data_IF_717083978708
#
_entry.id   IF_717083978708
#
_cell.length_a   1.000
_cell.length_b   1.000
_cell.length_c   1.000
_cell.angle_alpha   90.00
_cell.angle_beta   90.00
_cell.angle_gamma   90.00
#
_symmetry.space_group_name_H-M   'P 1'
#
loop_
_entity.id
_entity.type
_entity.pdbx_description
1 polymer ?
#
# COMPACT_ATOMS: atom_id res chain seq x y z
N UNK A 1 -74.43 35.11 12.70
CA UNK A 1 -72.82 34.92 13.03
C UNK A 1 -72.56 33.59 13.02
N UNK A 2 -71.46 33.92 11.91
CA UNK A 2 -70.06 32.29 12.06
C UNK A 2 -70.83 31.05 11.62
N UNK A 3 -70.11 30.40 10.70
CA UNK A 3 -68.94 30.39 9.96
C UNK A 3 -69.46 29.72 8.33
N UNK A 4 -68.82 30.01 7.02
CA UNK A 4 -67.83 28.59 6.51
C UNK A 4 -68.62 27.51 6.00
N UNK A 5 -68.79 27.89 4.76
CA UNK A 5 -68.47 27.02 3.52
C UNK A 5 -67.96 26.03 3.00
N UNK A 6 -68.73 25.68 1.82
CA UNK A 6 -67.47 24.19 0.96
C UNK A 6 -66.54 24.18 0.86
N UNK A 7 -66.52 21.98 1.40
CA UNK A 7 -65.80 21.28 1.32
C UNK A 7 -65.61 20.86 -0.31
N UNK A 8 -64.61 21.55 -0.97
CA UNK A 8 -64.41 21.59 -2.45
C UNK A 8 -63.55 20.32 -2.60
N UNK A 9 -63.81 19.69 -3.70
CA UNK A 9 -62.93 18.60 -4.63
C UNK A 9 -61.71 18.81 -4.20
N UNK A 10 -60.72 17.92 -3.34
CA UNK A 10 -59.75 17.46 -4.00
C UNK A 10 -59.47 16.14 -3.52
N UNK A 11 -59.94 15.12 -4.09
CA UNK A 11 -59.37 13.83 -2.98
C UNK A 11 -59.30 12.64 -4.34
N UNK A 12 -58.76 12.82 -5.59
CA UNK A 12 -58.81 11.76 -6.95
C UNK A 12 -58.02 11.95 -7.56
N UNK A 13 -56.58 11.76 -7.30
CA UNK A 13 -55.72 12.41 -8.22
C UNK A 13 -54.57 11.56 -8.13
N UNK A 14 -54.21 10.54 -6.93
CA UNK A 14 -53.24 9.66 -7.09
C UNK A 14 -53.08 8.22 -7.02
N UNK A 15 -54.67 7.98 -7.01
CA UNK A 15 -54.88 6.29 -7.16
C UNK A 15 -54.85 5.39 -8.54
N UNK A 16 -54.04 5.98 -9.33
CA UNK A 16 -54.27 5.06 -10.55
C UNK A 16 -52.78 5.19 -11.30
N UNK A 17 -51.77 5.28 -11.11
CA UNK A 17 -50.44 4.95 -11.70
C UNK A 17 -50.22 3.12 -11.12
N UNK A 18 -51.05 2.55 -11.38
CA UNK A 18 -50.81 0.53 -11.28
C UNK A 18 -49.73 0.19 -12.24
N UNK A 19 -48.63 0.42 -12.50
CA UNK A 19 -47.58 0.35 -13.31
C UNK A 19 -46.81 -1.03 -12.38
N UNK A 20 -46.54 -2.18 -12.03
CA UNK A 20 -46.09 -3.37 -11.47
C UNK A 20 -44.91 -2.88 -11.26
N UNK A 21 -44.11 -1.64 -12.03
CA UNK A 21 -42.63 -1.62 -11.57
C UNK A 21 -42.53 -0.80 -10.52
N UNK A 22 -43.76 0.11 -9.97
CA UNK A 22 -43.37 0.95 -9.29
C UNK A 22 -43.76 0.39 -8.07
N UNK A 23 -44.57 -0.81 -7.57
CA UNK A 23 -44.98 -1.04 -6.33
C UNK A 23 -43.48 -1.93 -6.04
N UNK A 24 -42.78 -2.50 -6.80
CA UNK A 24 -41.89 -2.80 -6.20
C UNK A 24 -40.49 -2.12 -5.64
N UNK A 25 -40.72 -0.56 -6.33
CA UNK A 25 -39.80 0.22 -5.64
C UNK A 25 -39.99 0.71 -4.26
N UNK A 26 -41.90 0.79 -4.14
CA UNK A 26 -42.19 0.65 -3.14
C UNK A 26 -41.70 -0.34 -1.92
N UNK A 27 -41.79 -1.06 -2.17
CA UNK A 27 -41.25 -2.41 -1.59
C UNK A 27 -39.61 -2.15 -1.02
N UNK A 28 -38.78 -1.56 -1.78
CA UNK A 28 -37.18 -1.49 -1.23
C UNK A 28 -36.37 -1.91 -2.49
N UNK A 29 -37.00 -2.70 -3.50
CA UNK A 29 -36.03 -3.29 -4.35
C UNK A 29 -36.14 -2.22 -5.25
N UNK A 30 -34.44 -1.89 -5.62
CA UNK A 30 -33.95 -1.09 -6.21
C UNK A 30 -33.66 -1.72 -7.90
N UNK A 31 -34.05 -2.79 -7.74
CA UNK A 31 -33.48 -3.32 -9.04
C UNK A 31 -34.65 -2.86 -10.31
N UNK A 32 -35.62 -2.40 -10.54
CA UNK A 32 -36.49 -1.85 -11.88
C UNK A 32 -35.45 -0.10 -11.67
N UNK A 33 -34.97 0.16 -10.69
CA UNK A 33 -34.86 2.13 -11.08
C UNK A 33 -33.41 1.81 -11.76
N UNK A 34 -32.27 0.87 -11.19
CA UNK A 34 -30.85 0.48 -11.13
C UNK A 34 -31.17 -0.33 -13.28
N UNK A 35 -32.57 -0.73 -13.33
CA UNK A 35 -32.22 -1.33 -14.79
C UNK A 35 -32.69 -0.43 -15.81
N UNK A 36 -33.49 0.63 -15.37
CA UNK A 36 -34.00 1.75 -15.89
C UNK A 36 -32.24 2.61 -15.84
N UNK A 37 -32.11 2.93 -15.10
CA UNK A 37 -30.80 3.98 -15.34
C UNK A 37 -29.36 3.04 -15.95
N UNK A 38 -29.03 1.69 -15.91
CA UNK A 38 -28.08 1.16 -16.86
C UNK A 38 -28.67 1.17 -18.42
N UNK A 39 -30.19 1.01 -18.54
CA UNK A 39 -30.63 0.83 -19.77
C UNK A 39 -30.81 2.36 -20.93
N UNK A 40 -30.65 3.80 -19.58
CA UNK A 40 -30.88 4.80 -20.68
C UNK A 40 -30.11 6.04 -20.12
N UNK A 41 -29.36 6.31 -18.60
CA UNK A 41 -28.63 6.98 -18.73
C UNK A 41 -27.04 6.66 -18.45
N UNK A 42 -26.78 5.24 -18.22
CA UNK A 42 -25.71 4.53 -18.35
C UNK A 42 -25.15 3.65 -19.96
N UNK A 43 -25.55 4.00 -20.52
CA UNK A 43 -25.86 2.78 -21.88
C UNK A 43 -24.50 2.56 -22.04
N UNK A 44 -23.07 3.11 -21.97
CA UNK A 44 -22.06 2.70 -21.67
C UNK A 44 -21.59 1.36 -20.67
N UNK A 45 -22.35 1.12 -19.61
CA UNK A 45 -21.80 0.38 -18.30
C UNK A 45 -21.11 -1.21 -18.93
N UNK A 46 -21.79 -1.73 -19.72
CA UNK A 46 -21.17 -2.70 -20.51
C UNK A 46 -19.96 -2.86 -21.15
N UNK A 47 -19.78 -1.84 -21.83
CA UNK A 47 -18.44 -1.38 -22.54
C UNK A 47 -17.51 -0.63 -21.46
N UNK A 48 -17.50 -0.28 -20.42
CA UNK A 48 -16.93 -0.05 -19.35
C UNK A 48 -16.49 -1.22 -18.67
N UNK A 49 -17.20 -2.28 -18.54
CA UNK A 49 -17.12 -3.90 -17.68
C UNK A 49 -16.12 -4.29 -18.50
N UNK A 50 -16.45 -4.34 -19.43
CA UNK A 50 -15.72 -4.58 -20.63
C UNK A 50 -13.78 -4.30 -20.76
N UNK A 51 -13.64 -2.72 -20.47
CA UNK A 51 -12.44 -2.34 -20.67
C UNK A 51 -11.74 -2.71 -19.50
N UNK A 52 -12.54 -2.32 -18.00
CA UNK A 52 -11.90 -3.19 -16.88
C UNK A 52 -11.49 -4.59 -16.89
N UNK A 53 -12.01 -5.62 -17.07
CA UNK A 53 -11.67 -6.44 -17.90
C UNK A 53 -10.51 -6.95 -18.57
N UNK A 54 -10.43 -6.02 -20.10
CA UNK A 54 -9.30 -6.28 -20.41
C UNK A 54 -7.92 -5.63 -19.78
N UNK A 55 -8.32 -4.62 -19.01
CA UNK A 55 -6.77 -4.03 -17.99
C UNK A 55 -6.60 -5.01 -16.97
N UNK A 56 -7.30 -6.04 -16.52
CA UNK A 56 -6.77 -6.76 -15.53
C UNK A 56 -5.88 -7.85 -16.06
N UNK A 57 -5.80 -8.22 -17.44
CA UNK A 57 -4.56 -8.84 -18.19
C UNK A 57 -3.16 -8.76 -17.71
N UNK A 58 -3.24 -7.23 -17.72
CA UNK A 58 -2.02 -6.34 -17.49
C UNK A 58 -1.10 -6.01 -16.71
N UNK A 59 -2.26 -6.38 -15.61
CA UNK A 59 -1.91 -5.94 -13.76
C UNK A 59 -1.07 -6.68 -13.27
N UNK A 60 -0.18 -5.78 -12.25
CA UNK A 60 0.11 -6.52 -11.45
C UNK A 60 -0.36 -7.41 -10.27
N UNK A 61 0.42 -8.93 -9.41
CA UNK A 61 -0.33 -9.43 -8.60
C UNK A 61 -1.22 -9.00 -7.70
N UNK A 62 -0.69 -7.81 -7.50
CA UNK A 62 -1.01 -6.79 -6.18
C UNK A 62 -2.67 -6.01 -6.27
N UNK A 63 -2.28 -5.33 -7.74
CA UNK A 63 -3.48 -4.98 -8.26
C UNK A 63 -4.69 -5.75 -8.74
N UNK A 64 -4.20 -6.62 -9.56
CA UNK A 64 -5.50 -7.29 -9.85
C UNK A 64 -6.22 -8.02 -8.71
N UNK A 65 -5.84 -8.24 -7.84
CA UNK A 65 -6.75 -9.01 -6.54
C UNK A 65 -8.32 -7.69 -5.95
N UNK A 66 -7.58 -6.77 -5.88
CA UNK A 66 -8.29 -5.25 -5.78
C UNK A 66 -9.95 -5.31 -7.04
N UNK A 67 -8.72 -5.28 -8.23
CA UNK A 67 -9.52 -5.06 -9.32
C UNK A 67 -10.56 -5.94 -9.32
N UNK A 68 -10.15 -7.44 -9.72
CA UNK A 68 -10.99 -8.59 -9.21
C UNK A 68 -12.38 -9.03 -8.86
N UNK A 69 -12.67 -8.48 -7.24
CA UNK A 69 -13.23 -8.07 -6.58
C UNK A 69 -14.42 -6.98 -7.08
N UNK A 70 -13.87 -5.51 -7.15
CA UNK A 70 -14.51 -4.68 -7.78
C UNK A 70 -15.44 -4.69 -9.09
N UNK A 71 -14.99 -6.04 -10.35
CA UNK A 71 -15.27 -6.22 -11.29
C UNK A 71 -16.34 -7.44 -10.72
N UNK A 72 -16.10 -8.41 -9.84
CA UNK A 72 -17.32 -9.01 -9.67
C UNK A 72 -18.63 -8.59 -9.17
N UNK A 73 -18.31 -7.31 -8.33
CA UNK A 73 -19.73 -6.37 -7.90
C UNK A 73 -20.04 -5.70 -8.77
N UNK A 74 -19.34 -4.91 -9.48
CA UNK A 74 -20.58 -4.99 -10.95
C UNK A 74 -20.82 -5.44 -12.09
N UNK A 75 -20.35 -6.34 -11.56
CA UNK A 75 -20.81 -7.76 -13.06
C UNK A 75 -22.11 -8.17 -12.51
N UNK A 76 -22.20 -8.29 -10.94
CA UNK A 76 -23.73 -8.43 -10.06
C UNK A 76 -24.53 -7.45 -10.34
N UNK A 77 -24.11 -5.79 -10.79
CA UNK A 77 -25.27 -5.01 -10.85
C UNK A 77 -25.45 -4.81 -12.35
N UNK A 78 -24.78 -5.51 -13.46
CA UNK A 78 -25.11 -5.59 -14.61
C UNK A 78 -25.98 -6.89 -14.99
N UNK A 79 -25.79 -8.10 -13.64
CA UNK A 79 -26.62 -9.26 -14.48
C UNK A 79 -28.56 -9.17 -14.00
N UNK A 80 -29.25 -8.84 -14.49
CA UNK A 80 -30.61 -8.48 -14.72
C UNK A 80 -31.55 -10.19 -14.28
N UNK A 81 -31.02 -10.67 -13.90
CA UNK A 81 -31.47 -11.68 -12.80
C UNK A 81 -31.07 -11.77 -11.06
N UNK A 82 -30.52 -10.70 -10.77
CA UNK A 82 -30.13 -10.09 -9.78
C UNK A 82 -30.97 -9.26 -8.64
N UNK A 83 -32.27 -10.24 -7.92
CA UNK A 83 -33.02 -9.45 -7.32
C UNK A 83 -32.91 -8.70 -6.26
N UNK A 84 -31.58 -9.16 -5.73
CA UNK A 84 -31.02 -8.95 -4.62
C UNK A 84 -29.98 -7.34 -4.02
N UNK A 85 -30.12 -6.72 -5.25
CA UNK A 85 -29.67 -5.35 -5.66
C UNK A 85 -30.11 -4.63 -4.38
N UNK A 86 -29.82 -4.41 -2.94
CA UNK A 86 -30.46 -3.67 -2.08
C UNK A 86 -29.72 -1.72 -1.92
N UNK A 87 -29.97 -0.98 -1.02
CA UNK A 87 -28.81 0.20 -1.39
C UNK A 87 -27.82 -0.23 -0.20
N UNK A 88 -27.82 -1.19 0.46
CA UNK A 88 -26.03 -1.38 0.92
C UNK A 88 -25.19 -2.18 0.21
N UNK A 89 -25.79 -2.83 -0.71
CA UNK A 89 -25.21 -3.28 -1.81
C UNK A 89 -24.69 -2.27 -2.88
N UNK A 90 -24.92 -1.27 -3.22
CA UNK A 90 -24.44 -0.38 -3.81
C UNK A 90 -24.30 0.48 -2.98
N UNK A 91 -23.92 0.80 -1.85
CA UNK A 91 -22.99 1.31 -0.92
C UNK A 91 -21.93 1.33 -0.96
N UNK A 92 -21.57 -0.55 -0.78
CA UNK A 92 -20.34 -1.02 -0.73
C UNK A 92 -19.71 -1.09 -2.38
N UNK A 93 -20.54 -1.42 -3.51
CA UNK A 93 -20.06 -1.35 -4.48
C UNK A 93 -19.38 0.07 -4.75
N UNK A 94 -20.10 1.22 -4.39
CA UNK A 94 -19.44 3.00 -4.85
C UNK A 94 -17.97 2.92 -3.93
N UNK A 95 -18.38 2.35 -2.33
CA UNK A 95 -16.80 1.88 -1.73
C UNK A 95 -15.68 1.18 -1.73
N UNK A 96 -15.78 -0.06 -2.43
CA UNK A 96 -14.91 -0.63 -3.55
C UNK A 96 -14.29 -0.14 -4.55
N UNK A 97 -15.38 0.74 -5.62
CA UNK A 97 -14.96 1.23 -7.12
C UNK A 97 -14.07 2.48 -6.53
N UNK A 98 -14.05 3.38 -5.71
CA UNK A 98 -13.48 4.60 -4.67
C UNK A 98 -12.22 3.95 -4.14
N UNK A 99 -11.64 3.13 -3.83
CA UNK A 99 -10.67 2.86 -3.18
C UNK A 99 -9.90 1.54 -4.58
N UNK A 100 -10.56 1.23 -5.14
CA UNK A 100 -9.73 0.54 -6.57
C UNK A 100 -9.30 1.96 -7.26
N UNK A 101 -10.02 2.79 -7.35
CA UNK A 101 -9.50 4.05 -8.13
C UNK A 101 -8.42 4.93 -7.48
N UNK A 102 -8.92 4.96 -5.92
CA UNK A 102 -7.66 5.89 -5.17
C UNK A 102 -5.94 4.65 -5.47
N UNK A 103 -6.20 3.59 -5.47
CA UNK A 103 -5.11 2.75 -5.78
C UNK A 103 -4.74 2.47 -6.98
N UNK A 104 -5.02 2.39 -8.09
CA UNK A 104 -5.04 2.83 -9.34
C UNK A 104 -3.91 3.82 -9.84
N UNK A 105 -4.52 5.35 -9.27
CA UNK A 105 -4.00 6.13 -9.60
C UNK A 105 -2.85 6.26 -8.34
N UNK A 106 -1.98 5.83 -7.46
CA UNK A 106 -1.21 5.62 -7.11
C UNK A 106 0.03 4.23 -8.13
N UNK A 107 -0.96 3.70 -8.49
CA UNK A 107 0.23 2.40 -10.02
C UNK A 107 0.38 3.32 -10.77
N UNK A 108 -0.48 4.28 -11.40
CA UNK A 108 -0.74 5.26 -12.62
C UNK A 108 0.43 6.62 -12.49
N UNK A 109 0.59 7.03 -11.37
CA UNK A 109 1.15 7.79 -11.44
C UNK A 109 2.01 7.35 -9.90
N UNK A 110 2.99 6.77 -10.23
CA UNK A 110 3.65 6.32 -8.58
C UNK A 110 4.59 7.38 -8.06
N UNK A 111 4.47 7.81 -6.75
CA UNK A 111 5.16 8.40 -6.10
C UNK A 111 6.90 8.80 -6.51
N UNK A 112 6.88 9.74 -7.57
CA UNK A 112 8.48 9.90 -7.50
C UNK A 112 9.56 9.68 -6.73
N UNK A 113 9.28 9.79 -5.16
CA UNK A 113 10.04 9.70 -4.09
C UNK A 113 9.21 8.36 -4.06
N UNK A 114 10.66 7.45 -4.30
CA UNK A 114 10.81 6.44 -4.11
C UNK A 114 11.38 5.82 -2.87
N UNK A 115 11.64 6.70 -1.58
CA UNK A 115 11.73 6.40 -0.52
C UNK A 115 11.19 5.48 -0.04
N UNK A 116 11.78 4.36 0.84
CA UNK A 116 11.13 4.01 2.07
C UNK A 116 11.39 4.44 3.65
N UNK A 117 10.29 4.87 3.83
CA UNK A 117 10.52 5.34 5.72
C UNK A 117 9.53 4.10 6.11
N UNK A 118 10.30 3.56 7.62
CA UNK A 118 9.61 3.30 8.71
C UNK A 118 10.03 3.73 9.76
N UNK A 119 9.68 3.14 10.55
CA UNK A 119 9.40 3.53 12.14
C UNK A 119 10.78 2.54 12.87
N UNK A 120 10.01 1.08 12.73
CA UNK A 120 11.24 -0.02 13.36
C UNK A 120 10.74 -1.52 12.52
N UNK A 121 11.65 -2.54 12.62
CA UNK A 121 11.19 -3.54 11.86
C UNK A 121 12.12 -4.57 12.46
N UNK A 122 11.53 -5.82 12.66
CA UNK A 122 12.07 -7.33 13.43
C UNK A 122 11.19 -8.09 12.69
N UNK A 123 12.42 -8.85 12.62
CA UNK A 123 12.01 -10.45 12.09
C UNK A 123 12.20 -10.03 10.47
N UNK A 124 11.99 -9.38 9.47
CA UNK A 124 11.87 -9.20 8.28
C UNK A 124 12.82 -9.29 7.35
N UNK A 125 12.86 -9.20 5.89
CA UNK A 125 12.82 -8.87 4.97
C UNK A 125 12.59 -7.68 3.69
N UNK A 126 13.35 -6.75 3.87
CA UNK A 126 13.20 -5.28 3.04
C UNK A 126 13.99 -5.71 1.74
N UNK A 127 12.80 -4.84 0.73
CA UNK A 127 14.01 -4.62 -0.71
C UNK A 127 13.16 -3.50 -0.96
N UNK A 128 14.62 -2.33 -1.12
CA UNK A 128 14.12 -0.89 -2.00
C UNK A 128 14.92 -0.59 -2.81
N UNK A 129 14.24 -0.28 -3.79
CA UNK A 129 15.35 0.90 -5.31
C UNK A 129 15.71 2.10 -4.86
N UNK A 130 15.19 2.82 -3.84
CA UNK A 130 15.13 3.97 -3.72
C UNK A 130 15.90 4.17 -2.08
N UNK A 131 16.02 5.19 -1.46
CA UNK A 131 16.49 5.75 -0.19
C UNK A 131 16.36 5.07 0.94
N UNK A 132 16.41 4.43 1.93
CA UNK A 132 15.94 3.89 3.37
C UNK A 132 15.64 4.20 4.12
N UNK A 133 15.00 5.04 5.11
CA UNK A 133 15.13 5.70 6.37
C UNK A 133 14.22 5.03 7.47
N UNK A 134 14.88 4.48 8.84
CA UNK A 134 14.76 4.34 10.02
C UNK A 134 14.86 5.09 11.12
N UNK A 135 13.52 5.76 11.33
CA UNK A 135 13.93 7.07 11.97
C UNK A 135 13.49 6.75 13.51
N UNK A 136 12.96 5.81 13.82
CA UNK A 136 12.85 4.89 15.25
C UNK A 136 13.90 4.60 15.95
N UNK A 137 13.36 3.14 16.37
CA UNK A 137 14.63 2.53 17.71
C UNK A 137 15.83 1.90 16.89
N UNK A 138 15.43 1.61 15.30
CA UNK A 138 16.48 -0.07 15.24
C UNK A 138 15.41 -0.48 14.50
N UNK A 139 16.66 -1.60 14.25
CA UNK A 139 16.03 -2.95 12.96
C UNK A 139 16.53 -3.89 14.11
N UNK A 140 16.01 -5.43 14.37
CA UNK A 140 16.28 -6.07 14.57
C UNK A 140 16.15 -7.65 13.95
N UNK A 141 17.32 -8.33 13.57
CA UNK A 141 16.81 -9.67 12.71
C UNK A 141 16.65 -9.22 11.47
N UNK A 142 16.62 -8.32 10.93
CA UNK A 142 16.21 -7.75 9.63
C UNK A 142 16.90 -7.95 8.34
N UNK A 143 16.61 -8.58 7.44
CA UNK A 143 17.49 -8.62 6.17
C UNK A 143 17.21 -7.05 5.31
N UNK A 144 18.15 -6.31 4.85
CA UNK A 144 17.79 -5.43 3.90
C UNK A 144 18.46 -5.20 2.85
N UNK A 145 17.85 -5.60 1.61
CA UNK A 145 18.43 -5.36 0.23
C UNK A 145 17.80 -4.00 -0.77
N UNK A 146 19.02 -2.85 -0.37
CA UNK A 146 18.93 -1.31 -0.80
C UNK A 146 19.94 -1.47 -2.34
N UNK A 147 19.08 -0.35 -3.46
CA UNK A 147 20.04 0.24 -4.22
C UNK A 147 20.01 1.74 -3.96
N UNK A 148 19.12 2.75 -3.08
CA UNK A 148 19.68 3.80 -2.88
C UNK A 148 20.51 3.55 -1.59
N UNK A 149 20.37 4.32 -0.82
CA UNK A 149 21.39 4.86 0.40
C UNK A 149 20.50 4.32 1.92
N UNK A 150 21.12 3.87 2.79
CA UNK A 150 20.06 3.56 4.12
C UNK A 150 21.16 4.06 5.04
N UNK A 151 19.24 4.70 5.97
CA UNK A 151 20.37 5.59 6.73
C UNK A 151 19.24 5.28 8.43
N UNK A 152 20.26 4.77 9.36
CA UNK A 152 19.00 4.08 10.64
C UNK A 152 19.57 5.01 11.95
N UNK A 153 18.85 5.60 12.02
CA UNK A 153 18.92 6.63 13.21
C UNK A 153 19.26 6.11 14.52
N UNK A 154 18.64 4.83 14.75
CA UNK A 154 18.67 3.73 15.98
C UNK A 154 19.72 2.95 16.00
N UNK A 155 19.49 1.98 16.06
CA UNK A 155 20.21 0.62 16.15
C UNK A 155 20.11 -0.92 14.82
N UNK A 156 20.84 -1.45 15.02
CA UNK A 156 20.79 -2.85 14.21
C UNK A 156 21.39 -3.88 14.92
N UNK A 157 20.61 -4.58 14.88
CA UNK A 157 20.63 -6.00 16.19
C UNK A 157 20.63 -7.25 15.52
N UNK A 158 21.75 -7.80 14.94
CA UNK A 158 21.33 -8.92 13.79
C UNK A 158 21.42 -8.16 12.40
N UNK A 159 21.10 -9.38 11.55
CA UNK A 159 20.14 -9.21 10.14
C UNK A 159 21.67 -8.93 9.58
N UNK A 160 21.54 -8.36 8.26
CA UNK A 160 22.18 -7.97 7.37
C UNK A 160 22.05 -7.29 6.22
N UNK A 161 22.36 -6.26 6.07
CA UNK A 161 22.71 -5.41 5.18
C UNK A 161 23.48 -4.79 3.55
N UNK A 162 22.58 -5.64 2.58
CA UNK A 162 23.32 -4.88 1.65
C UNK A 162 23.10 -4.21 0.78
N UNK A 163 23.53 -2.84 0.63
CA UNK A 163 23.35 -1.45 0.08
C UNK A 163 24.42 -1.15 -1.13
N UNK A 164 23.92 -0.75 -2.11
CA UNK A 164 24.73 -0.39 -3.23
C UNK A 164 25.28 1.15 -3.20
N UNK A 165 25.09 2.24 -2.17
CA UNK A 165 25.30 3.34 -1.91
C UNK A 165 26.35 3.36 -0.09
N UNK A 166 25.84 4.21 0.38
CA UNK A 166 26.31 4.94 1.74
C UNK A 166 25.15 4.38 2.81
N UNK A 167 25.96 3.91 3.76
CA UNK A 167 25.34 3.25 4.86
C UNK A 167 25.35 3.84 6.30
N UNK A 168 24.44 4.85 7.00
CA UNK A 168 24.64 5.69 8.21
C UNK A 168 23.96 4.71 9.36
N UNK A 169 24.09 4.74 10.47
CA UNK A 169 23.43 3.21 11.14
C UNK A 169 24.41 4.32 13.05
N UNK A 170 22.91 4.39 13.95
CA UNK A 170 23.49 4.86 14.87
C UNK A 170 24.56 3.50 15.80
N UNK A 171 23.57 3.10 16.00
CA UNK A 171 24.74 1.85 16.78
C UNK A 171 24.58 0.13 15.69
N UNK A 172 25.15 -0.29 16.00
CA UNK A 172 25.71 -1.94 14.83
C UNK A 172 26.01 -2.94 15.74
N UNK A 173 24.98 -3.70 15.85
CA UNK A 173 25.29 -5.11 16.69
C UNK A 173 25.18 -4.68 18.27
N UNK A 174 25.40 -5.56 19.29
CA UNK A 174 24.93 -5.56 20.17
C UNK A 174 26.33 -6.44 21.85
N UNK A 175 26.04 -5.75 22.35
CA UNK A 175 27.05 -5.97 23.49
C UNK A 175 27.09 -7.55 23.85
N UNK A 176 26.26 -8.25 23.50
CA UNK A 176 26.12 -9.69 23.43
C UNK A 176 26.80 -10.27 22.47
N UNK A 177 27.20 -9.47 21.58
CA UNK A 177 28.09 -9.84 20.24
C UNK A 177 27.26 -10.91 19.40
N UNK A 178 26.03 -10.84 19.00
CA UNK A 178 25.10 -10.65 18.23
C UNK A 178 25.63 -10.41 16.53
N UNK A 179 25.86 -11.56 15.80
CA UNK A 179 26.41 -11.16 14.44
C UNK A 179 25.41 -9.99 13.81
N UNK A 180 26.34 -8.87 13.12
CA UNK A 180 25.51 -8.55 12.42
C UNK A 180 26.17 -7.84 10.97
N UNK A 181 25.88 -7.47 10.03
CA UNK A 181 26.71 -7.49 8.79
C UNK A 181 26.42 -6.46 7.79
N UNK A 182 26.82 -5.69 7.61
CA UNK A 182 26.95 -4.16 6.63
C UNK A 182 27.90 -4.39 5.25
N UNK A 183 27.20 -4.37 4.24
CA UNK A 183 28.16 -4.58 2.69
C UNK A 183 27.65 -3.22 1.69
N UNK A 184 28.13 -3.04 1.20
CA UNK A 184 28.33 -1.84 0.60
C UNK A 184 29.97 -2.27 -0.50
N UNK A 185 29.13 -1.61 -1.80
CA UNK A 185 30.16 -1.47 -3.48
C UNK A 185 31.83 -0.83 -2.71
N UNK A 186 32.84 -0.82 -3.44
CA UNK A 186 33.86 -0.22 -3.10
C UNK A 186 33.17 1.68 -3.70
N UNK A 187 34.29 2.09 -3.64
CA UNK A 187 33.62 3.74 -3.38
C UNK A 187 32.38 4.04 -2.61
N UNK A 188 32.11 3.41 -1.65
CA UNK A 188 31.13 3.81 -0.63
C UNK A 188 31.47 3.78 0.96
N UNK A 189 30.75 4.14 2.02
CA UNK A 189 31.24 3.90 2.84
C UNK A 189 30.15 3.53 4.09
N UNK A 190 30.42 3.17 5.03
CA UNK A 190 29.33 2.27 6.31
C UNK A 190 29.99 3.42 7.19
N UNK A 191 29.09 4.64 7.76
CA UNK A 191 29.59 5.28 8.65
C UNK A 191 28.85 4.63 10.34
N UNK A 192 29.10 4.57 11.45
CA UNK A 192 28.66 4.43 12.29
C UNK A 192 28.93 4.49 14.07
N UNK A 193 28.07 5.00 14.74
CA UNK A 193 28.34 6.20 15.77
C UNK A 193 29.18 5.29 17.33
N UNK A 194 28.40 3.44 16.46
CA UNK A 194 29.09 2.99 17.82
C UNK A 194 29.05 1.62 17.04
N UNK A 195 29.95 0.85 16.84
CA UNK A 195 29.96 -0.79 16.65
C UNK A 195 30.35 -1.48 17.58
N UNK A 196 29.51 -2.95 17.73
CA UNK A 196 29.87 -3.79 18.91
C UNK A 196 30.44 -5.04 18.44
N UNK A 197 30.85 -5.84 19.33
CA UNK A 197 31.90 -7.14 19.01
C UNK A 197 30.78 -8.13 18.31
N UNK A 198 31.72 -8.63 16.99
CA UNK A 198 30.78 -9.02 16.12
C UNK A 198 30.20 -8.82 15.13
N UNK A 199 30.19 -7.40 15.19
CA UNK A 199 29.76 -7.03 14.01
C UNK A 199 31.49 -6.72 12.56
N UNK A 200 30.52 -6.97 11.66
CA UNK A 200 30.98 -7.47 9.94
C UNK A 200 30.90 -6.18 9.45
N UNK A 201 31.66 -5.35 9.33
CA UNK A 201 31.41 -4.08 7.90
C UNK A 201 32.48 -4.83 6.62
N UNK A 202 31.77 -4.56 5.20
CA UNK A 202 32.24 -5.08 4.22
C UNK A 202 32.20 -3.50 3.33
N UNK A 203 33.37 -3.12 3.02
CA UNK A 203 33.30 -1.99 1.48
C UNK A 203 34.21 -2.87 0.31
N UNK A 204 33.51 -3.38 -0.79
CA UNK A 204 33.93 -3.99 -1.75
C UNK A 204 34.77 -4.76 -1.39
N UNK A 205 35.87 -5.56 -1.44
CA UNK A 205 36.41 -7.05 -0.76
C UNK A 205 36.81 -6.80 -0.11
N UNK A 206 36.86 -5.50 0.92
CA UNK A 206 37.65 -5.45 1.73
C UNK A 206 36.61 -5.73 3.33
N UNK A 207 36.91 -6.58 4.11
CA UNK A 207 36.01 -6.87 5.27
C UNK A 207 37.06 -7.40 6.86
N UNK A 208 35.92 -6.26 7.45
CA UNK A 208 36.20 -6.56 8.68
C UNK A 208 35.55 -6.90 10.21
N UNK A 209 35.99 -7.36 10.99
CA UNK A 209 34.92 -8.18 11.94
C UNK A 209 35.62 -7.34 13.33
N UNK A 210 35.03 -6.65 13.74
CA UNK A 210 35.12 -5.85 15.42
C UNK A 210 34.70 -6.70 16.45
N UNK A 211 36.02 -7.09 17.07
CA UNK A 211 36.34 -8.02 18.20
C UNK A 211 35.88 -7.58 19.43
N UNK A 212 35.88 -5.94 19.63
CA UNK A 212 35.67 -5.11 20.75
C UNK A 212 34.38 -4.04 20.52
N UNK A 213 34.33 -3.22 21.15
CA UNK A 213 33.48 -2.08 21.33
C UNK A 213 34.44 -1.21 20.54
N UNK A 214 33.47 -0.14 19.19
CA UNK A 214 34.06 1.38 18.95
C UNK A 214 33.66 2.13 18.45
N UNK A 215 33.60 3.03 19.08
CA UNK A 215 32.83 4.63 18.37
C UNK A 215 33.52 5.33 17.46
N UNK A 216 32.23 6.23 16.30
CA UNK A 216 32.71 7.33 15.43
C UNK A 216 33.74 6.47 14.65
N UNK A 217 32.82 4.94 13.97
CA UNK A 217 33.76 4.43 13.10
C UNK A 217 33.08 4.55 11.77
N UNK A 218 33.97 5.18 10.64
CA UNK A 218 34.28 5.23 9.04
C UNK A 218 34.62 4.15 8.63
N UNK A 219 33.87 3.27 8.21
CA UNK A 219 34.52 2.17 7.36
C UNK A 219 34.38 2.55 5.71
N UNK A 220 35.72 2.24 4.93
CA UNK A 220 35.98 2.72 4.05
C UNK A 220 37.12 1.97 2.97
N UNK A 221 37.31 1.67 1.74
CA UNK A 221 38.65 1.34 1.02
C UNK A 221 39.73 1.93 1.58
N UNK A 222 39.78 3.45 1.79
CA UNK A 222 40.59 4.01 2.34
C UNK A 222 40.94 4.01 3.97
N UNK A 223 39.85 3.67 4.70
CA UNK A 223 40.35 3.56 5.72
C UNK A 223 40.39 1.94 6.39
N UNK A 224 39.74 0.87 5.45
CA UNK A 224 40.01 -0.40 5.98
C UNK A 224 41.84 -0.50 5.87
N UNK A 225 42.84 0.12 5.67
CA UNK A 225 44.41 -0.16 5.96
C UNK A 225 44.22 -0.34 7.28
N UNK A 226 43.59 0.73 8.10
CA UNK A 226 43.66 1.06 9.28
C UNK A 226 43.24 -0.05 10.39
N UNK A 227 42.41 -0.96 9.96
CA UNK A 227 41.63 -1.80 10.75
C UNK A 227 42.19 -2.99 10.28
N UNK A 228 43.40 -3.34 9.19
CA UNK A 228 43.93 -4.56 8.60
C UNK A 228 45.09 -4.85 10.21
N UNK A 229 45.48 -4.39 10.95
CA UNK A 229 46.86 -3.81 11.98
C UNK A 229 46.35 -3.64 12.85
N UNK A 230 44.93 -3.93 13.65
CA UNK A 230 44.93 -3.95 15.24
C UNK A 230 43.98 -5.12 15.27
#
# INVERSE_FOLDING_TARGET
MTSSLVTGATNNAVSNIHHPRYSQVAQGKLRPVLNLLLQHRFTQFESFLSAIRGGLADASSSARAHLEELTQSLQALADTNNDEVTLEYLQNTIRLASESIDSIKKWANPPTDNRVELYYSFASELECTGPLVVSGPGIESTIIHATGPVDIHGYMRGGYIKCARNVSIGQIGTPAGKTTEVVVPEGYSILANKVYPNTILQVGQIKHKFQREHSMVQFSAATAETYRHG
#
